data_IF_353694542414
#
_entry.id   IF_353694542414
#
_cell.length_a   1.000
_cell.length_b   1.000
_cell.length_c   1.000
_cell.angle_alpha   90.00
_cell.angle_beta   90.00
_cell.angle_gamma   90.00
#
_symmetry.space_group_name_H-M   'P 1'
#
loop_
_entity.id
_entity.type
_entity.pdbx_description
1 polymer ?
#
# COMPACT_ATOMS: atom_id res chain seq x y z
N UNK A 1 6.44 -17.20 -4.86
CA UNK A 1 6.81 -15.74 -5.61
C UNK A 1 8.28 -15.46 -5.57
N UNK A 2 9.09 -15.40 -6.66
CA UNK A 2 10.19 -14.56 -6.33
C UNK A 2 9.94 -13.58 -6.24
N UNK A 3 11.04 -12.82 -5.93
CA UNK A 3 11.41 -11.20 -5.59
C UNK A 3 10.70 -10.51 -6.27
N UNK A 4 10.99 -10.78 -7.61
CA UNK A 4 10.97 -9.71 -8.95
C UNK A 4 10.01 -9.56 -9.46
N UNK A 5 8.78 -10.75 -9.00
CA UNK A 5 7.38 -10.97 -9.84
C UNK A 5 6.70 -9.12 -8.82
N UNK A 6 5.94 -8.68 -10.10
CA UNK A 6 4.64 -7.57 -9.94
C UNK A 6 4.05 -7.51 -8.73
N UNK A 7 4.11 -6.62 -8.10
CA UNK A 7 3.00 -6.99 -7.28
C UNK A 7 1.46 -7.08 -7.78
N UNK A 8 0.70 -7.79 -7.10
CA UNK A 8 -0.85 -7.81 -7.75
C UNK A 8 -1.72 -7.21 -7.03
N UNK A 9 -2.69 -7.17 -7.58
CA UNK A 9 -4.24 -6.33 -6.71
C UNK A 9 -4.57 -7.21 -5.79
N UNK A 10 -4.36 -8.51 -5.59
CA UNK A 10 -4.74 -9.81 -5.07
C UNK A 10 -4.03 -9.69 -3.51
N UNK A 11 -2.82 -9.08 -3.93
CA UNK A 11 -1.57 -9.09 -3.15
C UNK A 11 -1.72 -7.73 -1.96
N UNK A 12 -2.51 -6.94 -2.43
CA UNK A 12 -2.95 -5.60 -1.90
C UNK A 12 -3.75 -5.82 -1.20
N UNK A 13 -4.96 -6.12 -1.87
CA UNK A 13 -6.07 -6.91 -0.77
C UNK A 13 -6.27 -7.76 0.47
N UNK A 14 -5.40 -8.33 0.42
CA UNK A 14 -5.00 -9.52 1.24
C UNK A 14 -4.14 -8.74 2.22
N UNK A 15 -3.40 -8.00 2.30
CA UNK A 15 -2.83 -6.87 2.51
C UNK A 15 -3.65 -5.81 3.46
N UNK A 16 -4.69 -5.11 2.67
CA UNK A 16 -5.09 -4.38 3.44
C UNK A 16 -6.38 -5.01 4.41
N UNK A 17 -6.42 -6.06 4.08
CA UNK A 17 -7.77 -6.51 5.13
C UNK A 17 -6.61 -6.88 6.25
N UNK A 18 -5.22 -7.59 6.44
CA UNK A 18 -4.40 -7.31 7.91
C UNK A 18 -4.21 -6.13 8.05
N UNK A 19 -4.10 -5.00 7.44
CA UNK A 19 -3.61 -4.12 7.77
C UNK A 19 -4.90 -3.15 8.44
N UNK A 20 -6.22 -3.40 7.79
CA UNK A 20 -7.51 -3.04 8.72
C UNK A 20 -8.08 -3.86 9.53
N UNK A 21 -7.16 -4.70 10.18
CA UNK A 21 -8.06 -5.17 11.08
C UNK A 21 -7.48 -5.03 12.40
N UNK A 22 -7.89 -4.12 13.40
CA UNK A 22 -7.29 -3.80 14.70
C UNK A 22 -6.33 -4.79 15.50
N UNK A 23 -7.06 -5.77 15.71
CA UNK A 23 -6.46 -6.82 16.29
C UNK A 23 -4.71 -7.16 16.17
N UNK A 24 -4.85 -6.80 14.90
CA UNK A 24 -3.09 -7.42 14.67
C UNK A 24 -2.19 -6.29 14.50
N UNK A 25 -2.59 -5.36 15.77
CA UNK A 25 -1.76 -3.90 15.77
C UNK A 25 -1.07 -4.13 17.41
N UNK A 26 0.05 -4.00 17.80
CA UNK A 26 0.73 -3.35 16.28
C UNK A 26 1.70 -4.20 15.49
N UNK A 27 1.70 -3.67 14.23
CA UNK A 27 2.27 -4.54 13.29
C UNK A 27 3.21 -3.68 12.44
N UNK A 28 4.09 -4.84 11.60
CA UNK A 28 5.28 -4.09 10.62
C UNK A 28 5.03 -4.40 9.38
N UNK A 29 4.99 -3.90 8.31
CA UNK A 29 4.36 -4.02 7.13
C UNK A 29 5.86 -4.25 6.37
N UNK A 30 6.92 -5.10 5.77
CA UNK A 30 7.98 -4.82 5.32
C UNK A 30 7.89 -5.71 4.06
N UNK A 31 8.51 -5.32 3.13
CA UNK A 31 9.20 -7.02 2.06
C UNK A 31 10.54 -6.16 2.42
N UNK A 32 11.82 -6.88 1.32
CA UNK A 32 13.43 -7.05 1.58
C UNK A 32 14.04 -5.76 1.93
N UNK A 33 13.46 -4.84 1.67
CA UNK A 33 13.89 -3.62 1.42
C UNK A 33 13.01 -2.71 1.87
N UNK A 34 11.68 -2.71 2.26
CA UNK A 34 10.51 -1.91 2.69
C UNK A 34 10.20 -0.74 1.57
N UNK A 35 10.84 -0.86 0.37
CA UNK A 35 10.99 0.33 -0.98
C UNK A 35 9.84 -0.33 -1.44
N UNK A 36 9.92 -0.99 -3.04
CA UNK A 36 8.84 -1.25 -3.63
C UNK A 36 7.11 -1.89 -3.09
N UNK A 37 7.60 -3.06 -3.14
CA UNK A 37 6.38 -3.82 -2.31
C UNK A 37 5.29 -3.04 -1.00
N UNK A 38 6.28 -3.14 -0.32
CA UNK A 38 5.86 -1.88 0.99
C UNK A 38 5.35 -0.49 0.18
N UNK A 39 5.97 0.33 -0.53
CA UNK A 39 5.85 1.46 -0.54
C UNK A 39 4.46 1.30 -1.54
N UNK A 40 4.07 0.36 -2.40
CA UNK A 40 2.88 0.22 -3.36
C UNK A 40 0.93 0.56 -2.24
N UNK A 41 1.61 -0.79 -1.86
CA UNK A 41 0.50 -1.24 -0.14
C UNK A 41 0.21 -0.11 0.26
N UNK A 42 1.64 0.92 1.19
CA UNK A 42 1.21 2.34 2.14
C UNK A 42 0.81 3.51 0.82
N UNK A 43 1.03 3.26 -0.38
CA UNK A 43 0.22 3.81 -1.07
C UNK A 43 -1.21 3.83 -1.58
N UNK A 44 -1.30 2.59 -1.85
CA UNK A 44 -2.88 2.45 -1.67
C UNK A 44 -3.92 2.50 -0.46
N UNK A 45 -2.83 2.47 0.50
CA UNK A 45 -3.61 2.58 1.91
C UNK A 45 -3.94 3.90 2.31
N UNK A 46 -2.61 4.82 1.80
CA UNK A 46 -3.01 6.88 1.71
C UNK A 46 -3.99 7.01 0.73
N UNK A 47 -4.12 5.84 -0.56
CA UNK A 47 -5.71 6.53 -1.37
C UNK A 47 -6.90 5.55 -0.85
N UNK A 48 -6.59 5.01 0.17
CA UNK A 48 -7.90 4.69 0.58
C UNK A 48 -8.43 5.76 1.50
N UNK A 49 -7.01 6.24 2.56
CA UNK A 49 -7.58 7.20 3.56
C UNK A 49 -7.61 8.93 2.62
N UNK A 50 -7.92 8.69 1.44
CA UNK A 50 -8.56 9.43 0.73
C UNK A 50 -7.32 11.07 1.00
N UNK A 51 -6.12 10.29 0.74
CA UNK A 51 -4.85 11.38 -0.11
C UNK A 51 -4.82 12.03 -1.51
N UNK A 52 -4.17 13.03 -1.51
CA UNK A 52 -4.22 13.09 -2.73
C UNK A 52 -3.03 12.60 -3.21
N UNK A 53 -2.83 12.06 -5.17
CA UNK A 53 -1.99 11.21 -5.48
C UNK A 53 -0.60 12.29 -5.60
N UNK A 54 -0.27 13.53 -5.52
CA UNK A 54 0.47 14.07 -5.50
C UNK A 54 1.33 13.35 -4.29
N UNK A 55 0.70 13.82 -3.36
CA UNK A 55 1.55 13.74 -1.67
C UNK A 55 1.57 12.07 -1.47
N UNK A 56 0.80 11.26 -2.24
CA UNK A 56 0.75 9.48 -2.43
C UNK A 56 2.51 9.62 -2.93
N UNK A 57 2.70 10.11 -4.15
CA UNK A 57 3.64 9.84 -4.77
C UNK A 57 4.70 10.36 -4.66
N UNK A 58 4.68 11.59 -3.57
CA UNK A 58 5.75 12.36 -2.51
C UNK A 58 6.51 11.14 -1.63
N UNK A 59 5.69 10.89 -0.81
CA UNK A 59 5.92 9.69 0.47
C UNK A 59 6.16 8.12 -0.12
N UNK A 60 5.83 7.64 -1.47
CA UNK A 60 6.52 6.97 -1.91
C UNK A 60 8.06 6.78 -2.92
N UNK A 61 8.18 8.32 -3.40
CA UNK A 61 9.46 8.62 -3.76
C UNK A 61 10.17 8.76 -3.05
N UNK A 62 9.75 9.10 -1.35
CA UNK A 62 11.11 9.24 -0.54
C UNK A 62 11.43 8.66 0.43
N UNK A 63 10.56 7.53 0.67
CA UNK A 63 11.27 6.06 0.80
C UNK A 63 11.96 5.01 -0.48
N UNK A 64 11.71 4.84 -1.52
CA UNK A 64 11.83 4.74 -2.58
C UNK A 64 13.42 4.59 -2.48
N UNK A 65 13.72 6.19 -2.86
CA UNK A 65 15.22 6.99 -3.07
C UNK A 65 15.50 6.85 -4.26
N UNK A 66 16.63 6.10 -4.58
CA UNK A 66 16.95 6.50 -6.23
C UNK A 66 16.56 5.29 -6.84
N UNK A 67 15.66 4.45 -6.77
CA UNK A 67 15.49 3.46 -7.49
C UNK A 67 13.89 3.20 -7.44
N UNK A 68 13.19 4.88 -7.66
CA UNK A 68 11.95 5.01 -7.87
C UNK A 68 11.51 4.29 -9.05
N UNK A 69 10.08 3.49 -9.21
CA UNK A 69 9.50 2.51 -10.24
C UNK A 69 8.64 3.56 -10.70
N UNK A 70 8.38 3.83 -11.70
CA UNK A 70 7.20 4.53 -12.14
C UNK A 70 6.08 3.24 -12.06
N UNK A 71 6.24 2.57 -12.52
CA UNK A 71 5.08 1.10 -12.16
C UNK A 71 4.20 1.17 -11.06
N UNK A 72 5.53 1.24 -10.25
CA UNK A 72 4.44 1.57 -8.87
C UNK A 72 3.83 2.50 -8.53
N UNK A 73 4.21 3.55 -8.80
CA UNK A 73 3.21 4.88 -9.16
C UNK A 73 1.84 4.39 -9.76
N UNK A 74 2.26 4.26 -11.19
CA UNK A 74 1.09 3.66 -11.98
C UNK A 74 0.04 2.43 -11.50
N UNK A 75 0.39 1.93 -10.91
CA UNK A 75 0.02 0.83 -9.82
C UNK A 75 -1.29 1.29 -9.07
N UNK A 76 -0.60 2.30 -8.07
CA UNK A 76 -1.17 2.97 -6.62
C UNK A 76 -2.07 4.20 -7.54
N UNK A 77 -1.84 5.12 -8.79
CA UNK A 77 -2.85 5.58 -9.30
C UNK A 77 -4.37 5.04 -9.97
N UNK A 78 -3.75 3.54 -10.45
CA UNK A 78 -4.94 3.05 -10.95
C UNK A 78 -5.44 1.70 -9.77
N UNK A 79 -5.15 1.63 -9.22
CA UNK A 79 -5.77 0.59 -8.08
C UNK A 79 -7.38 1.04 -7.85
N UNK A 80 -8.20 0.24 -7.76
CA UNK A 80 -9.62 0.44 -7.16
C UNK A 80 -9.65 0.19 -5.93
N UNK A 81 -10.18 1.35 -5.04
CA UNK A 81 -9.93 1.27 -3.69
C UNK A 81 -11.19 0.95 -2.90
N UNK A 82 -12.40 0.76 -3.88
CA UNK A 82 -13.74 0.58 -3.77
C UNK A 82 -13.46 -1.32 -3.60
N UNK A 83 -12.53 -1.77 -4.10
CA UNK A 83 -12.79 -3.96 -4.25
C UNK A 83 -11.93 -3.96 -2.35
N UNK A 84 -11.69 -3.04 -1.75
CA UNK A 84 -11.27 -3.05 -0.31
C UNK A 84 -12.43 -3.39 0.48
N UNK A 85 -12.02 -4.52 1.44
CA UNK A 85 -13.13 -4.94 2.62
C UNK A 85 -13.03 -4.18 3.58
N UNK A 86 -13.38 -3.56 3.77
CA UNK A 86 -13.49 -2.45 5.33
C UNK A 86 -14.14 -3.37 6.50
N UNK A 87 -13.57 -3.42 7.62
CA UNK A 87 -14.32 -4.21 8.39
C UNK A 87 -14.93 -3.24 9.27
N UNK A 88 -15.81 -3.63 10.03
CA UNK A 88 -16.81 -3.06 10.94
C UNK A 88 -16.03 -2.02 11.98
N UNK A 89 -14.94 -3.08 12.80
CA UNK A 89 -13.72 -2.28 13.82
C UNK A 89 -13.06 -2.34 12.89
N UNK A 90 -12.86 -1.09 11.55
CA UNK A 90 -11.62 -0.61 11.52
C UNK A 90 -10.81 0.42 12.42
N UNK A 91 -9.63 0.55 12.22
CA UNK A 91 -8.53 1.86 12.68
C UNK A 91 -9.29 3.26 12.54
N UNK A 92 -9.60 3.83 13.71
CA UNK A 92 -10.29 5.23 13.58
C UNK A 92 -9.74 6.54 12.79
N UNK A 93 -8.38 5.98 12.46
CA UNK A 93 -7.33 6.79 11.10
C UNK A 93 -7.50 6.28 9.58
N UNK A 94 -8.79 5.61 9.63
CA UNK A 94 -9.25 5.45 8.07
C UNK A 94 -10.59 6.30 7.66
#
# INVERSE_FOLDING_TARGET
MNAWDPITEEVVLEASELILTPKNHPMIVMCNLGRHRTGTIVGCLRKLQRWNLTSIFEEYRRYAGPKVRVLNEQFIELFDTDLVRVPIDHPKWL
#
